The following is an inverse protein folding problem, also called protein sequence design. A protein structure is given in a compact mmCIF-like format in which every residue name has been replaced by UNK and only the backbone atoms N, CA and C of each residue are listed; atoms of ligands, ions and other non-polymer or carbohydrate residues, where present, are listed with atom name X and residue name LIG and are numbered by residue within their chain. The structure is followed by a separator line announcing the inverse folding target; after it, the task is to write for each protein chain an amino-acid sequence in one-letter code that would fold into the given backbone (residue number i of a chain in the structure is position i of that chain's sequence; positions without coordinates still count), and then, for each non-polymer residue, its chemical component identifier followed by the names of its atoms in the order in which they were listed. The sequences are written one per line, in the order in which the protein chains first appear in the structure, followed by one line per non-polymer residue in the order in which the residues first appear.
data_IF_631890870449
#
_entry.id   IF_631890870449
#
_cell.length_a   1.000
_cell.length_b   1.000
_cell.length_c   1.000
_cell.angle_alpha   90.00
_cell.angle_beta   90.00
_cell.angle_gamma   90.00
#
_symmetry.space_group_name_H-M   'P 1'
#
loop_
_entity.id
_entity.type
_entity.pdbx_description
1 polymer ?
#
# COMPACT_ATOMS: atom_id res chain seq x y z
N UNK A 1 -25.05 37.05 -75.28
CA UNK A 1 -25.50 35.36 -74.53
C UNK A 1 -24.22 34.98 -73.53
N UNK A 2 -23.87 35.40 -72.42
CA UNK A 2 -22.83 34.13 -71.85
C UNK A 2 -23.45 33.54 -70.75
N UNK A 3 -23.12 32.22 -70.94
CA UNK A 3 -23.75 31.24 -69.59
C UNK A 3 -23.06 31.28 -68.67
N UNK A 4 -23.52 31.12 -67.31
CA UNK A 4 -22.19 31.14 -66.19
C UNK A 4 -22.36 29.73 -65.58
N UNK A 5 -21.39 28.98 -66.20
CA UNK A 5 -21.94 28.01 -65.37
C UNK A 5 -21.37 27.93 -63.76
N UNK A 6 -21.71 27.21 -62.98
CA UNK A 6 -22.21 27.29 -61.16
C UNK A 6 -21.56 26.30 -60.60
N UNK A 7 -20.25 25.78 -60.48
CA UNK A 7 -19.67 24.92 -59.88
C UNK A 7 -19.76 24.50 -58.19
N UNK A 8 -20.75 23.53 -58.56
CA UNK A 8 -21.13 23.15 -57.11
C UNK A 8 -20.44 22.53 -56.15
N UNK A 9 -19.60 23.06 -54.98
CA UNK A 9 -18.14 22.11 -54.58
C UNK A 9 -19.39 21.10 -53.46
N UNK A 10 -19.37 19.77 -53.20
CA UNK A 10 -19.69 18.74 -52.78
C UNK A 10 -18.52 19.09 -51.35
N UNK A 11 -18.91 19.70 -50.32
CA UNK A 11 -18.06 18.87 -49.27
C UNK A 11 -18.34 17.84 -48.36
N UNK A 12 -17.17 16.89 -48.67
CA UNK A 12 -17.55 15.24 -47.66
C UNK A 12 -17.03 15.56 -46.25
N UNK A 13 -18.27 15.85 -45.32
CA UNK A 13 -17.43 15.18 -43.89
C UNK A 13 -17.39 13.97 -43.65
N UNK A 14 -16.13 14.11 -43.37
CA UNK A 14 -15.26 12.67 -42.56
C UNK A 14 -15.96 12.73 -41.52
N UNK A 15 -16.72 11.70 -41.07
CA UNK A 15 -16.72 11.74 -39.83
C UNK A 15 -16.14 10.48 -39.01
N UNK A 16 -15.07 11.02 -38.09
CA UNK A 16 -13.85 10.54 -37.62
C UNK A 16 -14.65 9.56 -36.08
N UNK A 17 -15.11 8.33 -35.94
CA UNK A 17 -15.22 7.46 -35.00
C UNK A 17 -14.26 7.22 -34.27
N UNK A 18 -14.09 7.60 -32.81
CA UNK A 18 -12.95 7.58 -31.83
C UNK A 18 -13.39 5.84 -31.62
N UNK A 19 -12.69 5.01 -32.27
CA UNK A 19 -12.02 3.93 -31.52
C UNK A 19 -11.63 3.62 -30.41
N UNK A 20 -12.36 3.34 -29.42
CA UNK A 20 -12.16 3.00 -28.03
C UNK A 20 -11.35 1.95 -28.01
N UNK A 21 -10.63 1.63 -27.75
CA UNK A 21 -10.06 0.45 -27.56
C UNK A 21 -10.90 -0.40 -26.61
N UNK A 22 -10.88 -1.33 -26.72
CA UNK A 22 -11.78 -2.67 -26.09
C UNK A 22 -10.57 -3.09 -25.08
N UNK A 23 -11.05 -2.72 -24.10
CA UNK A 23 -9.86 -3.44 -23.19
C UNK A 23 -10.51 -4.22 -22.20
N UNK A 24 -10.48 -5.45 -22.79
CA UNK A 24 -10.90 -6.83 -22.25
C UNK A 24 -10.26 -6.83 -20.93
N UNK A 25 -11.32 -6.35 -19.99
CA UNK A 25 -10.85 -6.37 -18.87
C UNK A 25 -10.57 -7.55 -18.10
N UNK A 26 -9.28 -8.12 -18.05
CA UNK A 26 -8.90 -9.44 -17.04
C UNK A 26 -9.56 -10.08 -16.32
N UNK A 27 -10.10 -10.63 -16.11
CA UNK A 27 -11.10 -11.40 -14.73
C UNK A 27 -9.78 -12.32 -13.98
N UNK A 28 -9.50 -11.37 -13.04
CA UNK A 28 -8.81 -12.08 -12.15
C UNK A 28 -9.06 -13.15 -10.91
N UNK A 29 -9.06 -14.24 -10.72
CA UNK A 29 -9.78 -14.86 -9.76
C UNK A 29 -9.50 -14.36 -7.74
N UNK A 30 -10.27 -14.50 -7.18
CA UNK A 30 -9.87 -14.10 -5.92
C UNK A 30 -9.17 -14.91 -4.98
N UNK A 31 -8.61 -14.52 -4.38
CA UNK A 31 -6.65 -14.74 -3.94
C UNK A 31 -7.81 -15.19 -2.17
N UNK A 32 -7.55 -16.31 -1.89
CA UNK A 32 -8.59 -16.27 -0.28
C UNK A 32 -6.63 -16.55 0.57
N UNK A 33 -7.22 -15.88 1.68
CA UNK A 33 -6.48 -16.23 2.91
C UNK A 33 -7.06 -16.98 3.91
N UNK A 34 -6.28 -17.74 4.52
CA UNK A 34 -7.27 -18.59 5.45
C UNK A 34 -6.94 -17.92 6.70
N UNK A 35 -7.47 -18.45 7.82
CA UNK A 35 -7.49 -17.98 9.25
C UNK A 35 -6.19 -18.76 9.62
N UNK A 36 -5.51 -19.96 8.91
CA UNK A 36 -5.22 -20.48 9.50
C UNK A 36 -3.44 -19.61 9.49
N UNK A 37 -3.52 -19.03 8.18
CA UNK A 37 -2.44 -18.29 7.85
C UNK A 37 -1.81 -16.97 9.00
N UNK A 38 -3.40 -16.39 8.95
CA UNK A 38 -3.33 -15.30 9.62
C UNK A 38 -2.99 -15.67 11.05
N UNK A 39 -3.15 -16.99 11.63
CA UNK A 39 -3.36 -16.81 12.67
C UNK A 39 -1.82 -17.30 13.47
N UNK A 40 -0.94 -17.83 12.10
CA UNK A 40 0.50 -18.12 11.92
C UNK A 40 1.34 -17.43 12.54
N UNK A 41 0.95 -15.81 12.58
CA UNK A 41 1.47 -14.46 12.43
C UNK A 41 1.05 -13.68 13.63
N UNK A 42 0.37 -14.24 14.24
CA UNK A 42 -0.34 -13.25 15.49
C UNK A 42 0.81 -13.15 16.93
N UNK A 43 2.02 -13.67 16.28
CA UNK A 43 2.86 -14.14 17.65
C UNK A 43 4.21 -13.32 17.03
N UNK A 44 5.27 -13.42 18.06
CA UNK A 44 6.46 -12.93 17.53
C UNK A 44 6.93 -13.79 16.32
N UNK A 45 7.81 -12.60 15.70
CA UNK A 45 8.26 -12.86 13.83
C UNK A 45 8.79 -14.17 14.34
N UNK A 46 8.87 -15.24 13.59
CA UNK A 46 10.08 -16.39 13.34
C UNK A 46 10.85 -16.03 12.18
N UNK A 47 12.47 -16.66 12.47
CA UNK A 47 12.97 -16.34 11.66
C UNK A 47 12.47 -16.54 9.88
N UNK A 48 13.32 -15.42 8.96
CA UNK A 48 12.98 -15.89 7.41
C UNK A 48 11.46 -16.24 7.49
N UNK A 49 10.00 -15.29 8.03
CA UNK A 49 9.40 -14.96 8.01
C UNK A 49 8.94 -13.85 7.59
N UNK A 50 8.00 -14.17 5.88
CA UNK A 50 7.73 -12.37 5.67
C UNK A 50 6.55 -12.00 6.30
N UNK A 51 6.20 -10.42 6.72
CA UNK A 51 4.99 -9.60 7.07
C UNK A 51 3.91 -10.63 6.63
N UNK A 52 4.07 -10.41 4.89
CA UNK A 52 2.63 -10.62 4.04
C UNK A 52 2.76 -12.21 4.07
N UNK A 53 1.21 -12.47 3.59
CA UNK A 53 1.25 -13.48 3.82
C UNK A 53 0.71 -14.19 2.24
N UNK A 54 0.50 -12.95 1.26
CA UNK A 54 -0.09 -13.08 0.12
C UNK A 54 0.26 -11.55 -0.53
N UNK A 55 0.54 -11.68 -1.73
CA UNK A 55 0.65 -10.37 -2.40
C UNK A 55 0.09 -10.90 -4.17
N UNK A 56 -1.08 -9.91 -4.36
CA UNK A 56 -1.55 -10.29 -5.59
C UNK A 56 -1.79 -9.34 -6.92
N UNK A 57 -1.55 -9.75 -7.94
CA UNK A 57 -2.18 -8.50 -8.59
C UNK A 57 -3.24 -8.49 -8.88
N UNK A 58 -3.63 -7.41 -8.78
CA UNK A 58 -5.36 -6.61 -8.77
C UNK A 58 -5.61 -5.94 -9.84
N UNK A 59 -5.25 -6.10 -11.22
CA UNK A 59 -5.71 -5.72 -12.12
C UNK A 59 -4.85 -4.61 -12.34
N UNK A 60 -3.62 -4.42 -12.55
CA UNK A 60 -2.37 -2.81 -12.77
C UNK A 60 -2.28 -2.14 -11.40
N UNK A 61 -2.57 -2.83 -10.13
CA UNK A 61 -1.59 -2.71 -9.32
C UNK A 61 -1.37 -4.22 -7.97
N UNK A 62 -0.63 -3.97 -7.34
CA UNK A 62 -0.35 -5.09 -6.46
C UNK A 62 -1.39 -4.88 -4.74
N UNK A 63 -1.81 -5.62 -4.56
CA UNK A 63 -2.76 -5.83 -3.04
C UNK A 63 -1.65 -6.77 -2.26
N UNK A 64 -1.01 -5.99 -0.64
CA UNK A 64 -0.19 -7.09 -0.13
C UNK A 64 -1.30 -7.65 1.05
N UNK A 65 -1.85 -8.86 1.62
CA UNK A 65 -1.93 -8.89 2.72
C UNK A 65 -1.19 -8.89 4.09
N UNK A 66 -0.75 -9.03 5.36
CA UNK A 66 -0.24 -9.36 6.09
C UNK A 66 -0.63 -9.19 7.52
N UNK A 67 0.21 -9.95 8.67
CA UNK A 67 -0.11 -9.49 9.97
C UNK A 67 1.09 -8.90 10.59
N UNK A 68 1.12 -8.01 11.60
CA UNK A 68 2.70 -7.70 12.15
C UNK A 68 1.88 -7.89 13.37
N UNK A 69 3.12 -8.63 14.33
CA UNK A 69 3.20 -8.46 15.50
C UNK A 69 4.20 -7.56 16.67
N UNK A 70 3.86 -6.89 17.33
CA UNK A 70 4.43 -6.06 17.79
C UNK A 70 4.62 -6.14 19.11
N UNK A 71 5.63 -5.87 20.41
CA UNK A 71 5.59 -6.32 21.50
C UNK A 71 6.32 -4.75 22.49
N UNK A 72 5.79 -4.48 23.54
CA UNK A 72 6.68 -3.49 24.47
C UNK A 72 8.46 -3.45 24.99
N UNK A 73 8.56 -2.83 24.75
CA UNK A 73 9.83 -2.92 24.97
C UNK A 73 11.00 -3.77 23.78
N UNK A 74 10.35 -3.59 22.72
CA UNK A 74 10.99 -4.39 21.59
C UNK A 74 11.49 -2.24 20.95
N UNK A 75 12.29 -2.37 20.05
CA UNK A 75 12.76 -0.69 19.32
C UNK A 75 11.73 -0.73 18.24
N UNK A 76 10.62 0.14 17.60
CA UNK A 76 10.16 0.20 17.12
C UNK A 76 10.92 1.47 15.84
N UNK A 77 11.36 1.05 14.98
CA UNK A 77 11.76 2.10 14.08
C UNK A 77 10.15 2.93 13.34
N UNK A 78 10.31 3.85 13.11
CA UNK A 78 9.68 4.22 12.04
C UNK A 78 9.68 4.22 10.42
N UNK A 79 8.20 4.53 9.82
CA UNK A 79 8.11 3.78 8.73
C UNK A 79 8.08 5.36 7.78
N UNK A 80 8.15 4.80 6.69
CA UNK A 80 7.74 6.01 5.50
C UNK A 80 7.58 4.89 4.44
N UNK A 81 6.62 4.56 3.83
CA UNK A 81 6.66 3.93 2.21
C UNK A 81 6.24 5.07 1.38
N UNK A 82 7.22 5.24 0.40
CA UNK A 82 7.04 6.24 -0.90
C UNK A 82 6.15 6.17 -1.34
N UNK A 83 5.73 5.37 -2.20
CA UNK A 83 4.68 4.80 -2.90
C UNK A 83 3.54 3.99 -2.47
N UNK A 84 3.82 2.97 -0.97
CA UNK A 84 2.73 2.08 -1.11
C UNK A 84 1.80 2.34 0.08
N UNK A 85 0.51 2.64 -0.03
CA UNK A 85 -0.47 2.89 1.28
C UNK A 85 -0.86 1.58 1.86
N UNK A 86 -0.84 2.43 3.43
CA UNK A 86 -1.67 1.19 4.09
C UNK A 86 -2.62 1.41 4.82
N UNK A 87 -3.57 0.16 5.32
CA UNK A 87 -4.72 0.05 5.80
C UNK A 87 -3.80 -0.84 6.95
N UNK A 88 -4.52 -0.21 7.82
CA UNK A 88 -4.34 -1.24 9.79
C UNK A 88 -5.37 -1.49 9.96
N UNK A 89 -5.28 -2.76 10.44
CA UNK A 89 -6.95 -3.40 11.48
C UNK A 89 -6.31 -4.04 12.46
N UNK A 90 -6.66 -3.92 13.75
CA UNK A 90 -6.01 -4.08 15.43
C UNK A 90 -6.58 -4.85 15.21
N UNK A 91 -5.73 -6.07 15.45
CA UNK A 91 -6.60 -7.67 15.26
C UNK A 91 -6.93 -7.85 17.41
N UNK A 92 -5.86 -7.38 17.82
CA UNK A 92 -5.57 -7.83 19.40
C UNK A 92 -4.36 -6.49 19.71
N UNK A 93 -4.92 -6.19 21.24
CA UNK A 93 -3.48 -5.18 22.41
C UNK A 93 -4.02 -3.98 21.58
N UNK A 94 -3.14 -2.75 22.31
CA UNK A 94 -3.17 -1.67 22.36
C UNK A 94 -2.02 -0.74 22.09
N UNK A 95 -2.05 0.49 21.52
CA UNK A 95 -0.72 1.29 21.61
C UNK A 95 -1.07 2.64 20.83
N UNK A 96 -0.03 3.57 21.03
CA UNK A 96 -0.27 4.80 20.18
C UNK A 96 0.65 4.70 19.23
N UNK A 97 -0.15 5.06 18.10
CA UNK A 97 0.96 5.05 16.58
C UNK A 97 0.49 6.63 16.48
N UNK A 98 1.69 6.85 15.99
CA UNK A 98 2.24 8.61 15.46
C UNK A 98 1.98 8.51 14.00
N UNK A 99 1.50 9.44 13.50
CA UNK A 99 1.64 9.32 11.96
C UNK A 99 1.67 11.52 11.32
N UNK A 100 2.28 11.28 10.61
CA UNK A 100 2.75 12.71 9.96
C UNK A 100 4.00 13.26 10.71
N UNK A 101 3.95 14.26 10.64
CA UNK A 101 5.40 15.30 11.23
C UNK A 101 6.18 15.04 10.61
N UNK A 102 7.82 14.68 11.36
CA UNK A 102 9.24 14.55 10.70
C UNK A 102 10.15 13.55 11.06
N UNK A 103 10.77 12.81 10.16
CA UNK A 103 11.40 11.04 10.79
C UNK A 103 12.66 12.07 11.50
N UNK A 104 12.68 11.43 12.18
CA UNK A 104 13.91 11.30 13.16
C UNK A 104 15.20 10.17 12.71
N UNK A 105 16.26 10.82 12.59
CA UNK A 105 17.52 10.08 11.82
C UNK A 105 17.17 9.22 10.76
N UNK A 106 16.45 9.59 9.72
CA UNK A 106 16.17 9.29 8.51
C UNK A 106 17.38 8.10 7.93
N UNK A 107 16.90 6.77 7.19
CA UNK A 107 17.79 6.48 6.80
C UNK A 107 17.30 5.79 5.58
N UNK A 108 17.72 5.73 4.55
CA UNK A 108 17.00 5.22 3.17
C UNK A 108 17.25 4.14 3.10
N UNK A 109 16.43 3.27 2.89
CA UNK A 109 16.52 1.60 2.56
C UNK A 109 16.89 0.94 1.29
N UNK A 110 17.55 0.30 1.25
CA UNK A 110 18.17 -0.38 0.52
C UNK A 110 17.51 -0.95 -0.76
N UNK A 111 17.60 -0.43 -2.20
CA UNK A 111 16.91 -0.54 -2.65
C UNK A 111 16.77 -2.31 -3.19
N UNK A 112 17.37 -2.84 -3.37
CA UNK A 112 17.48 -4.52 -3.28
C UNK A 112 16.97 -5.57 -2.07
N UNK A 113 16.92 -4.51 -0.79
CA UNK A 113 16.67 -5.30 0.72
C UNK A 113 15.07 -5.88 -0.06
N UNK A 114 14.66 -7.00 1.22
CA UNK A 114 13.74 -7.74 1.38
C UNK A 114 12.62 -6.49 1.71
N UNK A 115 12.82 -5.67 2.91
CA UNK A 115 11.57 -4.75 3.06
C UNK A 115 11.36 -3.83 1.94
N UNK A 116 11.97 -3.42 0.68
CA UNK A 116 11.90 -2.72 -0.38
C UNK A 116 11.09 -3.79 -1.62
N UNK A 117 12.02 -4.87 -1.53
CA UNK A 117 11.21 -6.17 -2.53
C UNK A 117 10.29 -6.64 -2.05
N UNK A 118 10.33 -6.89 -1.15
CA UNK A 118 8.80 -8.16 -0.84
C UNK A 118 8.15 -7.67 0.25
N UNK A 119 8.33 -6.53 0.96
CA UNK A 119 7.70 -5.97 2.00
C UNK A 119 7.06 -4.85 1.64
N UNK A 120 7.28 -3.81 2.19
CA UNK A 120 7.05 -2.64 2.29
C UNK A 120 7.24 -1.67 0.93
N UNK A 121 7.60 -1.85 -0.06
CA UNK A 121 8.22 -1.06 -0.85
C UNK A 121 9.54 -0.22 -0.75
N UNK A 122 9.71 0.82 -1.54
CA UNK A 122 10.80 1.71 -1.22
C UNK A 122 10.24 3.05 -0.37
N UNK A 123 11.16 3.35 0.74
CA UNK A 123 10.96 4.69 1.37
C UNK A 123 12.04 4.57 2.35
N UNK A 124 12.08 5.49 3.77
CA UNK A 124 12.98 5.62 5.00
C UNK A 124 12.35 4.96 6.26
N UNK A 125 13.20 4.95 6.70
CA UNK A 125 13.35 4.27 8.40
C UNK A 125 14.19 5.43 9.62
N UNK A 126 13.33 5.23 10.74
CA UNK A 126 13.98 6.21 11.50
C UNK A 126 14.29 5.99 12.67
N UNK A 127 13.85 7.00 13.71
CA UNK A 127 14.46 6.51 15.36
C UNK A 127 12.91 6.95 16.10
N UNK A 128 12.18 8.06 15.61
CA UNK A 128 11.13 8.96 16.13
C UNK A 128 10.48 9.31 15.11
N UNK A 129 9.44 9.92 15.20
CA UNK A 129 8.28 11.14 14.85
C UNK A 129 8.58 12.16 15.42
N UNK A 130 8.71 13.58 15.00
CA UNK A 130 8.66 14.95 15.45
C UNK A 130 7.76 15.52 15.04
N UNK A 131 6.44 16.22 16.14
CA UNK A 131 5.37 17.14 15.31
C UNK A 131 4.62 16.17 14.42
N UNK A 132 4.22 15.00 14.95
CA UNK A 132 3.11 14.23 14.62
C UNK A 132 1.54 14.18 14.71
N UNK A 133 0.94 13.34 15.02
CA UNK A 133 -0.36 13.43 15.29
C UNK A 133 -0.57 12.09 16.25
N UNK A 134 -0.70 12.13 17.83
CA UNK A 134 -1.06 10.47 18.18
C UNK A 134 -2.23 10.12 18.09
N UNK A 135 -2.05 8.78 17.55
CA UNK A 135 -3.78 8.15 17.93
C UNK A 135 -3.79 6.78 18.68
N UNK A 136 -4.75 6.79 19.70
CA UNK A 136 -4.60 5.92 20.90
C UNK A 136 -5.54 4.99 20.26
N UNK A 137 -4.76 3.80 20.33
CA UNK A 137 -5.33 2.53 18.45
C UNK A 137 -5.88 1.32 19.87
N UNK A 138 -6.40 0.79 19.44
CA UNK A 138 -7.12 -1.18 20.40
C UNK A 138 -7.78 -1.35 19.29
N UNK A 139 -7.79 -2.72 19.65
CA UNK A 139 -8.88 -3.78 19.39
C UNK A 139 -9.67 -3.40 18.55
N UNK A 140 -10.09 -3.76 17.26
CA UNK A 140 -11.07 -3.27 16.24
C UNK A 140 -11.36 -1.73 15.30
N UNK A 141 -10.11 -1.18 15.74
CA UNK A 141 -10.08 -0.12 15.25
C UNK A 141 -8.81 -0.44 14.05
N UNK A 142 -9.13 1.12 13.07
CA UNK A 142 -8.91 0.68 11.23
C UNK A 142 -8.38 1.97 11.53
N UNK A 143 -7.11 2.12 10.73
CA UNK A 143 -5.67 3.17 10.34
C UNK A 143 -6.23 2.99 8.71
N UNK A 144 -6.05 4.14 8.22
CA UNK A 144 -5.45 4.46 6.99
C UNK A 144 -3.97 5.22 6.43
N UNK A 145 -3.52 4.52 6.25
CA UNK A 145 -1.59 5.19 6.05
C UNK A 145 -2.07 5.64 4.62
N UNK A 146 -1.80 6.66 4.16
CA UNK A 146 -1.72 7.44 2.56
C UNK A 146 0.19 6.96 2.51
N UNK A 147 0.22 6.25 1.33
CA UNK A 147 2.04 6.62 0.45
C UNK A 147 2.52 8.10 1.54
N UNK A 148 3.85 8.29 1.55
CA UNK A 148 4.47 9.19 2.09
C UNK A 148 4.25 9.35 3.32
N UNK A 149 3.39 9.02 4.36
CA UNK A 149 3.35 9.28 5.65
C UNK A 149 4.10 8.78 6.74
N UNK A 150 5.20 9.28 7.07
CA UNK A 150 5.49 8.63 8.25
C UNK A 150 4.42 8.28 9.22
N UNK A 151 5.06 7.11 9.88
CA UNK A 151 4.27 6.31 10.66
C UNK A 151 5.11 5.65 12.12
N UNK A 152 4.71 5.19 13.05
CA UNK A 152 5.44 4.74 14.02
C UNK A 152 5.01 4.62 15.37
N UNK A 153 4.85 3.43 16.10
CA UNK A 153 4.49 3.32 17.44
C UNK A 153 5.34 3.71 18.42
N UNK A 154 5.21 4.61 18.68
CA UNK A 154 5.49 5.50 20.20
C UNK A 154 5.77 4.99 21.28
N UNK A 155 4.52 3.97 21.46
CA UNK A 155 4.18 3.15 22.84
C UNK A 155 3.48 1.88 22.57
N UNK A 156 3.27 0.77 22.71
CA UNK A 156 2.82 -0.43 22.93
C UNK A 156 2.50 -0.79 24.49
N UNK A 157 1.05 -1.28 24.67
CA UNK A 157 0.78 -1.68 25.82
C UNK A 157 0.74 -2.97 26.08
N UNK A 158 1.81 -4.28 26.78
CA UNK A 158 1.94 -5.48 26.20
C UNK A 158 2.24 -5.95 24.60
N UNK A 159 1.44 -5.98 24.18
CA UNK A 159 1.02 -6.38 22.11
C UNK A 159 0.57 -5.79 21.63
N UNK A 160 0.63 -5.32 20.69
CA UNK A 160 -0.39 -5.08 19.48
C UNK A 160 -0.11 -6.10 18.21
N UNK A 161 -1.45 -6.49 17.75
CA UNK A 161 -1.33 -7.28 16.31
C UNK A 161 -2.53 -6.34 15.43
N UNK A 162 -1.89 -6.34 14.47
CA UNK A 162 -2.95 -5.85 13.48
C UNK A 162 -2.46 -6.18 11.64
N UNK A 163 -3.66 -6.90 11.00
CA UNK A 163 -3.62 -7.28 10.03
C UNK A 163 -3.30 -5.87 9.10
N UNK A 164 -2.71 -5.94 8.21
CA UNK A 164 -2.19 -4.50 7.21
C UNK A 164 -2.70 -5.08 5.88
N UNK A 165 -3.38 -4.33 5.30
CA UNK A 165 -3.49 -4.41 4.07
C UNK A 165 -2.89 -3.53 3.23
N UNK A 166 -1.67 -3.78 2.21
CA UNK A 166 -1.09 -2.86 1.42
C UNK A 166 -1.31 -2.41 -0.06
N UNK A 167 -1.44 -1.57 -0.38
CA UNK A 167 -2.14 -0.84 -1.38
C UNK A 167 -0.44 -0.04 -2.81
N UNK A 168 -0.48 -0.97 -3.83
CA UNK A 168 0.57 -0.79 -4.10
C UNK A 168 0.46 -0.62 -6.08
N UNK A 169 0.36 0.58 -5.93
CA UNK A 169 -0.29 1.18 -7.39
C UNK A 169 0.74 0.91 -8.61
N UNK A 170 1.94 0.69 -7.79
CA UNK A 170 3.77 1.11 -8.83
C UNK A 170 4.17 -0.35 -9.05
N UNK A 171 3.53 -1.47 -8.43
CA UNK A 171 3.58 -3.17 -8.47
C UNK A 171 5.26 -3.38 -8.20
N UNK A 172 6.07 -2.56 -7.22
CA UNK A 172 7.14 -2.52 -6.39
C UNK A 172 7.29 -4.18 -5.29
N UNK A 173 6.07 -4.04 -5.02
CA UNK A 173 6.64 -5.66 -4.15
C UNK A 173 6.22 -6.68 -5.12
N UNK A 174 7.37 -7.81 -5.05
CA UNK A 174 6.78 -8.76 -5.41
C UNK A 174 5.79 -9.71 -5.02
N UNK A 175 5.43 -10.47 -6.13
CA UNK A 175 4.00 -11.53 -6.01
C UNK A 175 4.23 -12.79 -5.42
N UNK A 176 3.46 -13.14 -4.14
CA UNK A 176 3.76 -14.25 -3.21
C UNK A 176 2.83 -14.80 -2.87
#
# INVERSE_FOLDING_TARGET
MRAMSIVAFVSAVFVVTPVIPDTETKVLPAAAISAADIQALMGPRKPNTLPNIRVVDAGGHHIGVGVLYRAEGQTQNTAVHFKVSEVYHVMKGSGTLVTGGTVVNPKTRAADSIEVTREDGPGVTGTAIQGGVNHEIKEGDVIVIPAGTPHWFSKINGSIVYLVVRIDPSQLIALQ
#
